data_IF_710523513927
#
_entry.id   IF_710523513927
#
_cell.length_a   1.000
_cell.length_b   1.000
_cell.length_c   1.000
_cell.angle_alpha   90.00
_cell.angle_beta   90.00
_cell.angle_gamma   90.00
#
_symmetry.space_group_name_H-M   'P 1'
#
loop_
_entity.id
_entity.type
_entity.pdbx_description
1 polymer ?
#
# COMPACT_ATOMS: atom_id res chain seq x y z
N UNK A 1 5.48 -3.38 11.63
CA UNK A 1 5.61 -5.11 12.49
C UNK A 1 5.41 -6.32 11.27
N UNK A 2 6.12 -6.92 10.86
CA UNK A 2 6.06 -8.18 10.01
C UNK A 2 5.66 -8.95 10.42
N UNK A 3 5.20 -10.26 10.21
CA UNK A 3 4.08 -11.34 10.48
C UNK A 3 5.19 -12.45 10.24
N UNK A 4 6.00 -13.16 11.08
CA UNK A 4 6.74 -14.38 10.92
C UNK A 4 6.86 -15.64 12.23
N UNK A 5 6.76 -16.79 11.34
CA UNK A 5 6.63 -17.94 12.67
C UNK A 5 7.06 -17.68 13.80
N UNK A 6 5.80 -17.50 14.50
CA UNK A 6 6.52 -17.45 16.23
C UNK A 6 5.72 -15.87 16.57
N UNK A 7 5.59 -15.00 15.65
CA UNK A 7 4.87 -14.10 16.60
C UNK A 7 5.10 -12.72 15.43
N UNK A 8 5.20 -11.37 15.61
CA UNK A 8 5.37 -9.91 14.97
C UNK A 8 7.08 -9.99 15.17
N UNK A 9 7.91 -9.62 14.13
CA UNK A 9 9.71 -9.10 14.52
C UNK A 9 9.20 -7.61 13.58
N UNK A 10 10.03 -6.92 14.09
CA UNK A 10 10.69 -6.09 13.17
C UNK A 10 11.16 -6.10 11.89
N UNK A 11 10.08 -5.74 10.61
CA UNK A 11 10.74 -6.12 9.52
C UNK A 11 11.99 -5.04 9.25
N UNK A 12 12.43 -5.35 7.47
CA UNK A 12 13.35 -4.39 6.72
C UNK A 12 13.13 -2.75 7.29
N UNK A 13 12.11 -2.44 6.96
CA UNK A 13 11.69 -0.91 7.37
C UNK A 13 11.87 -0.37 8.77
N UNK A 14 12.03 -0.94 9.67
CA UNK A 14 12.81 -0.46 10.85
C UNK A 14 13.75 -0.51 11.23
N UNK A 15 14.79 -1.25 10.20
CA UNK A 15 16.25 -1.28 10.53
C UNK A 15 16.78 0.04 9.38
N UNK A 16 15.64 0.28 8.08
CA UNK A 16 16.46 1.41 7.94
C UNK A 16 15.53 2.36 8.29
N UNK A 17 14.41 2.57 9.10
CA UNK A 17 13.89 4.24 9.92
C UNK A 17 15.36 4.20 10.71
N UNK A 18 15.95 3.27 11.35
CA UNK A 18 16.80 3.29 12.32
C UNK A 18 17.86 3.84 11.62
N UNK A 19 18.46 3.28 10.55
CA UNK A 19 19.75 3.80 9.67
C UNK A 19 19.47 5.09 8.86
N UNK A 20 18.42 5.56 8.71
CA UNK A 20 18.15 7.23 8.59
C UNK A 20 18.09 7.93 10.16
N UNK A 21 17.85 7.70 10.89
CA UNK A 21 17.87 8.18 12.05
C UNK A 21 19.30 8.45 13.08
N UNK A 22 20.24 7.34 12.33
CA UNK A 22 21.76 7.69 12.49
C UNK A 22 22.04 8.26 11.56
N UNK A 23 21.52 8.76 10.96
CA UNK A 23 21.85 10.04 9.22
C UNK A 23 22.77 9.10 7.97
N UNK A 24 22.26 7.77 7.96
CA UNK A 24 22.40 6.74 6.84
C UNK A 24 21.63 6.89 5.51
N UNK A 25 21.67 7.35 4.57
CA UNK A 25 20.55 7.24 3.35
C UNK A 25 20.49 6.16 3.16
N UNK A 26 18.71 6.24 2.93
CA UNK A 26 17.95 4.73 2.66
C UNK A 26 17.23 5.48 1.08
N UNK A 27 16.86 4.38 0.18
CA UNK A 27 16.10 4.29 -0.69
C UNK A 27 15.10 3.85 -0.85
N UNK A 28 13.86 4.15 -0.68
CA UNK A 28 12.70 3.14 -0.39
C UNK A 28 12.00 2.88 -1.67
N UNK A 29 12.02 1.29 -1.86
CA UNK A 29 11.52 1.14 -3.00
C UNK A 29 10.23 0.36 -2.93
N UNK A 30 9.69 -0.21 -1.92
CA UNK A 30 8.09 -0.71 -1.39
C UNK A 30 7.18 0.40 -1.93
N UNK A 31 6.46 -0.44 -1.65
CA UNK A 31 4.92 0.24 -1.57
C UNK A 31 5.00 1.30 -0.09
N UNK A 32 4.62 2.89 -0.69
CA UNK A 32 3.81 3.45 -1.31
C UNK A 32 4.96 4.10 -2.41
N UNK A 33 5.78 3.83 -2.83
CA UNK A 33 6.60 4.64 -3.46
C UNK A 33 6.41 3.74 -5.33
N UNK A 34 6.57 5.09 -5.91
CA UNK A 34 6.64 5.09 -7.50
C UNK A 34 7.24 3.99 -8.22
N UNK A 35 8.02 3.63 -7.41
CA UNK A 35 9.42 2.77 -8.30
C UNK A 35 8.63 0.99 -8.71
N UNK A 36 8.31 0.41 -7.44
CA UNK A 36 7.34 -0.77 -7.26
C UNK A 36 6.44 -0.76 -8.19
N UNK A 37 5.44 0.34 -8.42
CA UNK A 37 4.07 0.20 -9.57
C UNK A 37 4.95 0.53 -11.00
N UNK A 38 5.64 1.00 -11.49
CA UNK A 38 6.27 1.56 -12.45
C UNK A 38 6.97 0.11 -12.81
N UNK A 39 8.00 -0.69 -12.02
CA UNK A 39 8.24 -1.57 -12.46
C UNK A 39 7.19 -2.84 -12.54
N UNK A 40 6.14 -3.22 -11.61
CA UNK A 40 5.32 -4.01 -12.29
C UNK A 40 4.27 -3.66 -13.45
N UNK A 41 4.02 -2.45 -13.85
CA UNK A 41 3.12 -1.95 -14.87
C UNK A 41 4.29 -2.44 -16.22
N UNK A 42 5.24 -1.98 -15.74
CA UNK A 42 6.92 -2.24 -17.49
C UNK A 42 6.77 -4.11 -17.54
N UNK A 43 6.64 -4.72 -16.41
CA UNK A 43 6.14 -6.14 -16.71
C UNK A 43 5.22 -6.25 -17.84
N UNK A 44 4.12 -5.95 -17.14
CA UNK A 44 3.43 -6.43 -17.77
C UNK A 44 2.79 -5.52 -18.95
N UNK A 45 3.64 -4.52 -19.59
CA UNK A 45 3.48 -4.00 -20.75
C UNK A 45 2.36 -3.05 -20.87
N UNK A 46 2.19 -2.33 -19.55
CA UNK A 46 0.92 -1.59 -19.94
C UNK A 46 0.86 -0.05 -19.25
N UNK A 47 0.05 1.04 -19.64
CA UNK A 47 0.27 2.16 -18.80
C UNK A 47 -0.44 1.95 -17.47
N UNK A 48 -0.17 3.22 -16.43
CA UNK A 48 -0.55 3.41 -15.82
C UNK A 48 -1.88 3.33 -15.48
N UNK A 49 -2.65 3.90 -16.01
CA UNK A 49 -4.44 3.77 -16.67
C UNK A 49 -5.09 3.06 -16.76
N UNK A 50 -3.97 1.55 -17.23
CA UNK A 50 -5.12 0.44 -17.61
C UNK A 50 -4.90 -0.74 -16.52
N UNK A 51 -3.86 -0.38 -15.49
CA UNK A 51 -4.05 -0.82 -14.03
C UNK A 51 -4.81 -0.45 -12.97
N UNK A 52 -5.53 -1.53 -12.52
CA UNK A 52 -6.02 -1.72 -10.71
C UNK A 52 -5.30 -2.53 -10.09
N UNK A 53 -4.60 -1.27 -8.74
CA UNK A 53 -4.57 -2.13 -7.83
C UNK A 53 -5.35 -2.31 -6.93
N UNK A 54 -4.99 -3.54 -7.09
CA UNK A 54 -5.64 -4.16 -5.59
C UNK A 54 -5.51 -4.80 -4.16
N UNK A 55 -5.64 -4.22 -3.13
CA UNK A 55 -5.25 -3.92 -1.74
C UNK A 55 -6.27 -3.60 -0.84
N UNK A 56 -5.52 -4.04 0.48
CA UNK A 56 -6.34 -4.07 1.97
C UNK A 56 -5.80 -2.70 2.85
N UNK A 57 -4.45 -1.75 2.34
CA UNK A 57 -4.18 -0.67 3.18
C UNK A 57 -3.91 0.72 2.25
N UNK A 58 -4.86 1.56 3.06
CA UNK A 58 -5.00 2.92 2.21
C UNK A 58 -3.49 3.75 2.43
N UNK A 59 -2.48 3.45 3.28
CA UNK A 59 -1.55 4.37 3.51
C UNK A 59 -0.38 3.07 1.53
N UNK A 60 -0.17 1.79 1.73
CA UNK A 60 0.60 1.24 0.71
C UNK A 60 0.12 1.52 -0.43
N UNK A 61 -1.42 0.51 -0.56
CA UNK A 61 -1.93 0.01 -1.86
C UNK A 61 -2.16 1.31 -2.36
N UNK A 62 -2.59 2.20 -1.68
CA UNK A 62 -4.35 2.87 -2.79
C UNK A 62 -3.40 4.25 -2.71
N UNK A 63 -2.62 4.74 -1.53
CA UNK A 63 -2.02 6.17 -1.70
C UNK A 63 -0.92 5.56 -2.59
N UNK A 64 -0.37 4.52 -3.03
CA UNK A 64 0.49 4.57 -3.67
C UNK A 64 0.27 4.38 -5.31
N UNK A 65 -0.77 3.51 -5.38
CA UNK A 65 -1.57 3.85 -6.92
C UNK A 65 -1.89 5.36 -7.44
N UNK A 66 -2.42 5.92 -6.44
CA UNK A 66 -2.59 7.47 -6.79
C UNK A 66 -1.57 8.23 -7.01
N UNK A 67 -0.63 7.92 -6.91
CA UNK A 67 0.61 8.83 -6.95
C UNK A 67 1.24 8.06 -7.79
N UNK A 68 1.25 6.46 -8.04
CA UNK A 68 1.56 6.07 -9.80
C UNK A 68 0.67 6.42 -10.87
N UNK A 69 -0.18 7.10 -10.77
CA UNK A 69 -1.14 7.43 -11.39
C UNK A 69 -1.74 6.16 -11.58
N UNK A 70 -2.32 5.18 -11.65
CA UNK A 70 -3.00 4.05 -11.40
C UNK A 70 -4.68 4.00 -10.71
N UNK A 71 -5.85 3.34 -11.09
CA UNK A 71 -6.96 2.95 -10.56
C UNK A 71 -6.67 2.42 -9.22
N UNK A 72 -7.46 1.93 -8.56
CA UNK A 72 -7.60 1.64 -6.95
C UNK A 72 -8.71 0.64 -6.38
N UNK A 73 -8.27 -0.27 -5.91
CA UNK A 73 -9.41 -0.80 -5.16
C UNK A 73 -9.09 -1.49 -3.99
N UNK A 74 -9.96 -1.07 -2.96
CA UNK A 74 -10.00 -1.48 -1.46
C UNK A 74 -10.42 -2.62 -1.39
N UNK A 75 -9.89 -3.95 -0.88
CA UNK A 75 -10.44 -5.20 -0.18
C UNK A 75 -10.33 -4.82 1.20
N UNK A 76 -11.77 -5.68 1.62
CA UNK A 76 -12.29 -5.41 3.14
C UNK A 76 -11.98 -7.16 3.73
N UNK A 77 -10.81 -7.49 3.04
CA UNK A 77 -10.72 -9.30 3.61
C UNK A 77 -8.98 -8.87 4.88
N UNK A 78 -8.92 -7.68 4.71
CA UNK A 78 -7.04 -7.30 5.11
C UNK A 78 -7.19 -6.57 6.70
N UNK A 79 -6.52 -5.62 6.76
CA UNK A 79 -5.98 -4.45 7.50
C UNK A 79 -7.07 -3.66 8.14
N UNK A 80 -8.19 -3.50 7.38
CA UNK A 80 -9.58 -2.99 7.23
C UNK A 80 -10.71 -3.90 7.18
N UNK A 81 -10.22 -5.05 7.82
CA UNK A 81 -11.59 -5.97 7.45
C UNK A 81 -12.69 -5.23 8.44
N UNK A 82 -12.51 -4.90 9.91
CA UNK A 82 -13.42 -4.79 11.11
C UNK A 82 -13.25 -3.16 10.81
N UNK A 83 -12.90 -2.49 9.82
CA UNK A 83 -13.08 -1.19 10.15
C UNK A 83 -14.45 -0.68 9.88
N UNK A 84 -15.08 0.36 10.98
CA UNK A 84 -16.90 0.76 10.62
C UNK A 84 -15.97 1.98 9.33
N UNK A 85 -17.18 2.26 8.78
CA UNK A 85 -17.13 3.63 7.85
C UNK A 85 -16.59 4.71 8.04
N UNK A 86 -16.60 5.45 9.78
CA UNK A 86 -16.11 6.33 10.16
C UNK A 86 -14.29 6.06 9.99
N UNK A 87 -14.36 4.99 10.52
CA UNK A 87 -12.93 4.86 10.64
C UNK A 87 -12.03 4.45 9.41
N UNK A 88 -12.66 4.43 8.05
CA UNK A 88 -12.09 4.20 7.03
C UNK A 88 -11.89 5.51 6.43
N UNK A 89 -13.09 6.37 6.24
CA UNK A 89 -13.29 7.57 5.89
C UNK A 89 -11.74 8.51 6.74
N UNK A 90 -11.51 8.49 7.74
CA UNK A 90 -10.42 8.68 8.64
C UNK A 90 -9.42 8.38 8.17
N UNK A 91 -9.25 6.63 7.56
CA UNK A 91 -7.81 6.57 7.08
C UNK A 91 -7.54 7.04 5.74
N UNK A 92 -8.85 7.41 5.27
CA UNK A 92 -8.66 8.14 3.71
C UNK A 92 -8.27 9.42 3.71
N UNK A 93 -8.54 9.89 4.71
CA UNK A 93 -8.28 11.56 4.90
C UNK A 93 -6.52 11.80 5.78
N UNK A 94 -6.79 10.63 6.19
CA UNK A 94 -4.82 10.71 6.77
C UNK A 94 -3.80 10.68 6.00
N UNK A 95 -4.26 9.11 5.00
CA UNK A 95 -3.47 9.24 4.05
C UNK A 95 -3.56 10.48 2.41
N UNK A 96 -4.72 10.76 2.73
CA UNK A 96 -4.84 12.04 1.69
C UNK A 96 -5.68 10.61 0.12
N UNK A 97 -5.78 9.93 0.26
CA UNK A 97 -6.50 8.94 -0.60
C UNK A 97 -7.27 8.04 -0.47
N UNK A 98 -8.47 8.20 -1.69
CA UNK A 98 -9.54 7.77 -1.46
C UNK A 98 -9.40 6.56 -2.79
N UNK A 99 -10.17 5.29 -2.59
CA UNK A 99 -10.15 3.93 -3.29
C UNK A 99 -11.34 4.44 -4.70
N UNK A 100 -10.82 3.89 -5.86
CA UNK A 100 -11.96 4.65 -6.92
C UNK A 100 -13.42 3.26 -6.60
N UNK A 101 -12.89 2.08 -5.86
CA UNK A 101 -13.39 0.96 -5.59
C UNK A 101 -13.40 0.71 -3.90
N UNK A 102 -14.51 -0.16 -3.45
CA UNK A 102 -14.43 -1.06 -2.32
C UNK A 102 -15.11 -2.07 -2.53
N UNK A 103 -14.22 -3.22 -2.45
CA UNK A 103 -14.23 -4.50 -2.47
C UNK A 103 -14.84 -5.06 -1.01
N UNK A 104 -15.90 -6.54 -0.88
CA UNK A 104 -15.79 -7.02 0.31
C UNK A 104 -15.03 -8.07 0.47
N UNK A 105 -14.55 -8.40 -0.73
CA UNK A 105 -13.39 -9.51 -1.06
C UNK A 105 -12.82 -9.74 -2.56
N UNK A 106 -11.83 -10.28 -2.79
CA UNK A 106 -11.23 -10.62 -3.88
C UNK A 106 -11.46 -12.47 -4.34
N UNK A 107 -12.52 -12.61 -4.61
CA UNK A 107 -13.28 -14.03 -5.61
C UNK A 107 -12.97 -13.97 -6.46
N UNK A 108 -13.16 -15.38 -6.78
CA UNK A 108 -12.90 -15.97 -8.58
C UNK A 108 -13.94 -17.02 -8.98
#
# INVERSE_FOLDING_TARGET
RMLVPGGTAFGAGRIAELYEEEGGTVTWIGKPHRAIYAHAARLCGVPPERVLCVGDSVEHDIAGALGFGARSALVRTGILADATPQQLEAAFARHAARPDHILPALVW
#
